data_IF_749737955100
#
_entry.id   IF_749737955100
#
_cell.length_a   1.000
_cell.length_b   1.000
_cell.length_c   1.000
_cell.angle_alpha   90.00
_cell.angle_beta   90.00
_cell.angle_gamma   90.00
#
_symmetry.space_group_name_H-M   'P 1'
#
loop_
_entity.id
_entity.type
_entity.pdbx_description
1 polymer ?
#
# COMPACT_ATOMS: atom_id res chain seq x y z
N UNK A 1 -8.24 -27.37 -7.55
CA UNK A 1 -8.66 -25.59 -7.68
C UNK A 1 -8.89 -24.44 -6.43
N UNK A 2 -7.85 -24.21 -6.12
CA UNK A 2 -7.55 -23.74 -4.44
C UNK A 2 -7.27 -21.98 -4.79
N UNK A 3 -8.20 -21.17 -4.24
CA UNK A 3 -8.02 -19.41 -4.62
C UNK A 3 -7.23 -19.29 -3.14
N UNK A 4 -6.08 -18.96 -3.83
CA UNK A 4 -4.99 -18.76 -2.82
C UNK A 4 -5.49 -17.16 -2.57
N UNK A 5 -5.84 -16.58 -1.92
CA UNK A 5 -6.57 -15.08 -1.21
C UNK A 5 -4.70 -14.81 -0.66
N UNK A 6 -4.17 -13.75 -1.33
CA UNK A 6 -3.06 -13.51 -1.00
C UNK A 6 -3.14 -12.52 0.09
N UNK A 7 -3.03 -12.32 1.31
CA UNK A 7 -3.39 -11.57 2.58
C UNK A 7 -1.56 -10.68 2.24
N UNK A 8 -1.88 -9.65 1.45
CA UNK A 8 -0.25 -9.22 1.84
C UNK A 8 -0.02 -8.46 3.25
N UNK A 9 0.49 -9.19 4.13
CA UNK A 9 0.82 -8.42 5.37
C UNK A 9 2.53 -7.77 5.43
N UNK A 10 2.28 -6.82 4.74
CA UNK A 10 3.74 -5.55 4.76
C UNK A 10 3.71 -4.82 6.55
N UNK A 11 4.66 -5.03 6.64
CA UNK A 11 4.94 -4.21 8.13
C UNK A 11 5.60 -3.23 7.93
N UNK A 12 4.99 -1.68 8.23
CA UNK A 12 5.62 -0.44 8.33
C UNK A 12 6.68 -0.89 9.93
N UNK A 13 7.41 -0.39 10.27
CA UNK A 13 8.17 -0.56 11.54
C UNK A 13 8.08 1.15 12.05
N UNK A 14 6.62 1.13 12.79
CA UNK A 14 6.67 2.20 13.67
C UNK A 14 6.61 1.76 15.40
N UNK A 15 7.93 2.48 16.20
CA UNK A 15 8.36 2.39 17.16
C UNK A 15 7.04 2.21 18.45
N UNK A 16 6.90 0.98 18.35
CA UNK A 16 5.73 0.20 19.03
C UNK A 16 5.88 0.17 20.40
N UNK A 17 6.02 0.54 21.49
CA UNK A 17 6.58 0.36 23.24
C UNK A 17 5.72 -1.39 22.75
N UNK A 18 6.63 -1.99 23.20
CA UNK A 18 6.33 -3.57 23.65
C UNK A 18 5.80 -3.26 25.25
N UNK A 19 4.36 -3.72 25.42
CA UNK A 19 4.31 -4.03 26.77
C UNK A 19 3.25 -2.93 27.21
N UNK A 20 2.70 -2.16 26.22
CA UNK A 20 1.68 -1.36 26.41
C UNK A 20 0.26 -2.18 26.39
N UNK A 21 -0.63 -1.70 27.85
CA UNK A 21 -1.98 -2.00 28.01
C UNK A 21 -2.99 -1.78 26.85
N UNK A 22 -4.11 -2.66 26.68
CA UNK A 22 -5.02 -2.25 26.05
C UNK A 22 -5.80 -0.83 26.63
N UNK A 23 -5.89 -0.66 27.82
CA UNK A 23 -6.50 0.47 28.58
C UNK A 23 -5.43 2.04 28.33
N UNK A 24 -4.22 2.16 28.37
CA UNK A 24 -3.20 2.84 27.81
C UNK A 24 -3.46 2.78 26.33
N UNK A 25 -3.38 2.39 25.64
CA UNK A 25 -3.83 2.30 24.26
C UNK A 25 -5.11 2.97 23.84
N UNK A 26 -5.84 2.66 24.21
CA UNK A 26 -7.03 3.59 24.69
C UNK A 26 -7.20 4.31 24.65
N UNK A 27 -6.54 5.43 25.37
CA UNK A 27 -6.26 6.46 26.56
C UNK A 27 -5.37 7.59 25.58
N UNK A 28 -4.32 6.70 24.71
CA UNK A 28 -3.44 7.67 24.27
C UNK A 28 -3.79 8.73 22.68
N UNK A 29 -3.19 9.69 23.15
CA UNK A 29 -3.73 10.33 21.76
C UNK A 29 -2.52 9.86 20.54
N UNK A 30 -3.23 9.38 20.04
CA UNK A 30 -2.15 8.26 18.50
C UNK A 30 -2.24 9.66 17.38
N UNK A 31 -1.12 9.73 16.98
CA UNK A 31 -0.56 10.95 15.24
C UNK A 31 -1.86 10.54 14.59
N UNK A 32 -3.13 10.02 14.51
CA UNK A 32 -4.28 10.15 13.80
C UNK A 32 -4.13 10.49 12.48
N UNK A 33 -3.25 11.50 11.83
CA UNK A 33 -3.07 11.95 10.71
C UNK A 33 -1.75 10.94 10.03
N UNK A 34 -0.87 10.83 10.73
CA UNK A 34 -0.03 9.57 10.03
C UNK A 34 -0.22 8.51 10.12
N UNK A 35 -0.81 7.66 10.51
CA UNK A 35 -1.60 6.58 10.52
C UNK A 35 -2.47 6.97 9.40
N UNK A 36 -3.49 7.71 8.91
CA UNK A 36 -4.22 7.87 7.88
C UNK A 36 -3.41 8.25 6.46
N UNK A 37 -2.18 9.09 6.35
CA UNK A 37 -1.24 9.26 5.72
C UNK A 37 -0.65 7.70 5.33
N UNK A 38 -0.17 6.97 5.88
CA UNK A 38 -0.13 5.81 6.13
C UNK A 38 -0.89 4.88 5.19
N UNK A 39 -2.28 5.08 5.95
CA UNK A 39 -3.11 3.83 4.98
C UNK A 39 -3.39 4.58 3.65
N UNK A 40 -3.45 5.63 3.05
CA UNK A 40 -3.46 6.17 2.10
C UNK A 40 -2.22 5.52 0.95
N UNK A 41 -0.95 6.18 1.86
CA UNK A 41 0.34 5.07 0.74
C UNK A 41 0.11 3.62 0.93
N UNK A 42 -0.89 3.39 1.99
CA UNK A 42 -0.52 1.80 1.66
C UNK A 42 -1.37 1.35 0.56
N UNK A 43 -2.49 1.85 0.68
CA UNK A 43 -3.92 1.89 -0.51
C UNK A 43 -3.60 2.45 -2.18
N UNK A 44 -2.18 3.47 -2.18
CA UNK A 44 -1.85 3.87 -3.35
C UNK A 44 -1.41 2.38 -3.82
N UNK A 45 -0.04 2.14 -2.87
CA UNK A 45 0.63 0.95 -3.04
C UNK A 45 0.09 -0.65 -3.79
N UNK A 46 -1.21 -0.24 -3.67
CA UNK A 46 -1.97 -1.90 -4.25
C UNK A 46 -2.16 -1.68 -5.10
N UNK A 47 -1.86 -0.44 -5.88
CA UNK A 47 -2.31 -0.62 -7.40
C UNK A 47 -1.01 -0.63 -8.12
N UNK A 48 -1.01 -1.60 -9.44
CA UNK A 48 0.51 -1.92 -10.49
C UNK A 48 0.54 -0.70 -11.08
N UNK A 49 -0.87 0.03 -11.49
CA UNK A 49 -1.06 1.07 -12.57
C UNK A 49 -1.06 2.25 -11.98
N UNK A 50 -0.48 2.66 -10.64
CA UNK A 50 -0.35 3.52 -10.00
C UNK A 50 -2.04 4.65 -10.16
N UNK A 51 -2.90 3.60 -10.12
CA UNK A 51 -4.32 4.29 -10.49
C UNK A 51 -5.38 5.40 -9.55
N UNK A 52 -4.25 5.04 -8.39
CA UNK A 52 -4.91 5.77 -6.57
C UNK A 52 -3.64 7.26 -6.45
N UNK A 53 -2.92 7.38 -7.18
CA UNK A 53 -1.49 8.26 -6.92
C UNK A 53 -2.02 9.42 -6.54
N UNK A 54 -3.17 10.12 -7.49
CA UNK A 54 -3.47 11.66 -7.56
C UNK A 54 -4.34 11.58 -6.37
N UNK A 55 -5.19 10.71 -5.38
CA UNK A 55 -6.10 10.91 -4.43
C UNK A 55 -5.29 11.58 -3.13
N UNK A 56 -5.98 12.51 -2.59
CA UNK A 56 -5.62 13.35 -1.28
C UNK A 56 -6.39 13.13 -0.59
N UNK A 57 -5.57 12.96 1.13
CA UNK A 57 -6.60 12.99 2.13
C UNK A 57 -6.53 14.70 2.59
N UNK A 58 -7.86 14.85 2.34
CA UNK A 58 -8.55 16.27 2.90
C UNK A 58 -8.68 16.58 4.58
N UNK A 59 -9.57 15.33 4.87
CA UNK A 59 -9.74 15.52 6.53
C UNK A 59 -9.71 14.29 7.31
N UNK A 60 -9.51 14.04 8.36
CA UNK A 60 -10.06 12.97 8.96
C UNK A 60 -11.01 13.34 9.08
N UNK A 61 -12.11 12.67 9.03
CA UNK A 61 -13.98 12.77 10.14
C UNK A 61 -14.15 12.08 11.24
N UNK A 62 -13.45 10.75 11.30
CA UNK A 62 -14.02 10.22 12.40
C UNK A 62 -12.53 9.11 12.65
N UNK A 63 -12.52 8.70 13.73
CA UNK A 63 -12.01 7.82 14.06
C UNK A 63 -11.87 6.82 15.49
N UNK A 64 -12.29 5.86 15.84
CA UNK A 64 -12.55 4.75 16.66
C UNK A 64 -11.60 4.04 17.09
N UNK A 65 -11.10 4.18 18.43
CA UNK A 65 -10.21 2.55 19.07
C UNK A 65 -11.25 1.72 19.14
N UNK A 66 -10.77 0.34 18.99
CA UNK A 66 -11.73 -0.34 19.66
C UNK A 66 -10.23 -2.25 19.60
N UNK A 67 -10.38 -2.95 21.06
CA UNK A 67 -9.91 -3.71 20.92
C UNK A 67 -10.44 -4.75 20.34
N UNK A 68 -9.59 -5.57 19.42
CA UNK A 68 -10.34 -6.40 18.51
C UNK A 68 -9.20 -8.16 19.06
N UNK A 69 -9.23 -8.53 20.12
CA UNK A 69 -8.45 -9.72 20.57
C UNK A 69 -7.16 -9.49 20.54
N UNK A 70 -6.69 -10.09 19.23
CA UNK A 70 -5.58 -10.01 19.45
C UNK A 70 -4.49 -8.64 18.57
N UNK A 71 -5.31 -8.38 18.17
CA UNK A 71 -5.22 -7.08 17.90
C UNK A 71 -5.13 -5.78 18.67
N UNK A 72 -5.30 -4.30 18.04
CA UNK A 72 -6.03 -3.06 18.69
C UNK A 72 -6.17 -2.34 17.18
N UNK A 73 -7.63 -2.09 16.91
CA UNK A 73 -8.00 -1.54 15.71
C UNK A 73 -8.69 -0.02 16.07
N UNK A 74 -8.25 1.02 15.09
CA UNK A 74 -8.23 2.16 14.86
C UNK A 74 -9.16 2.23 13.35
N UNK A 75 -10.82 2.66 13.72
CA UNK A 75 -11.05 2.90 12.56
C UNK A 75 -10.76 4.04 12.10
N UNK A 76 -10.72 4.55 10.80
CA UNK A 76 -10.58 5.75 10.53
C UNK A 76 -11.56 6.05 9.13
N UNK A 77 -12.17 6.94 9.28
CA UNK A 77 -13.46 7.88 8.34
C UNK A 77 -12.33 9.04 7.69
N UNK A 78 -12.08 9.30 6.70
CA UNK A 78 -11.54 10.04 5.75
C UNK A 78 -12.30 10.73 4.58
N UNK A 79 -12.35 12.16 4.64
CA UNK A 79 -12.73 12.92 3.42
C UNK A 79 -11.59 12.51 2.00
N UNK A 80 -11.14 12.41 1.30
CA UNK A 80 -10.61 11.61 0.11
C UNK A 80 -10.83 12.78 -1.63
N UNK A 81 -9.56 13.66 -2.03
CA UNK A 81 -10.39 13.99 -3.06
C UNK A 81 -9.49 13.58 -4.23
N UNK A 82 -9.81 14.01 -5.65
CA UNK A 82 -9.38 13.00 -6.93
C UNK A 82 -10.14 13.65 -8.15
N UNK A 83 -9.81 14.52 -9.27
CA UNK A 83 -10.61 14.99 -10.24
C UNK A 83 -10.73 13.54 -11.21
N UNK A 84 -11.06 12.47 -10.62
CA UNK A 84 -10.42 11.14 -11.34
C UNK A 84 -12.12 10.07 -10.68
N UNK A 85 -12.22 10.70 -9.52
CA UNK A 85 -13.30 9.59 -8.85
C UNK A 85 -14.46 9.55 -9.88
N UNK A 86 -15.16 8.47 -10.37
CA UNK A 86 -16.77 7.85 -10.49
C UNK A 86 -17.83 8.57 -10.44
N UNK A 87 -18.12 9.02 -9.17
CA UNK A 87 -18.79 9.78 -8.33
C UNK A 87 -19.22 11.31 -9.04
N UNK A 88 -18.12 12.02 -9.73
CA UNK A 88 -17.97 13.58 -9.91
C UNK A 88 -18.17 14.72 -9.17
N UNK A 89 -18.20 13.59 -7.68
CA UNK A 89 -17.86 14.78 -6.67
C UNK A 89 -16.13 14.98 -6.48
N UNK A 90 -16.43 16.54 -5.71
CA UNK A 90 -14.67 17.22 -5.44
C UNK A 90 -13.93 15.97 -4.73
N UNK A 91 -15.17 15.54 -3.74
CA UNK A 91 -14.77 14.69 -2.01
C UNK A 91 -15.49 13.41 -2.06
N UNK A 92 -14.99 12.05 -1.82
CA UNK A 92 -15.19 11.26 -1.14
C UNK A 92 -15.00 10.92 -0.39
N UNK A 93 -15.62 9.58 0.42
CA UNK A 93 -15.49 8.95 2.09
C UNK A 93 -14.53 7.83 1.70
N UNK A 94 -12.93 7.48 2.42
CA UNK A 94 -12.84 6.74 2.73
C UNK A 94 -12.68 5.55 3.85
N UNK A 95 -13.14 4.32 4.18
CA UNK A 95 -12.84 3.96 5.29
C UNK A 95 -11.71 2.63 5.16
N UNK A 96 -11.09 3.25 6.58
CA UNK A 96 -10.02 2.22 6.83
C UNK A 96 -9.87 1.80 8.54
N UNK A 97 -9.44 0.44 8.37
CA UNK A 97 -9.18 0.12 9.15
C UNK A 97 -7.99 -0.59 9.38
N UNK A 98 -7.33 0.53 10.17
CA UNK A 98 -5.56 0.53 10.81
C UNK A 98 -5.34 -1.08 12.01
N UNK A 99 -4.92 -2.04 11.72
CA UNK A 99 -4.71 -2.72 13.23
C UNK A 99 -3.47 -2.53 13.62
N UNK A 100 -3.25 -2.51 14.75
CA UNK A 100 -1.61 -2.98 15.64
C UNK A 100 -1.59 -4.20 16.04
N UNK A 101 -0.83 -5.21 15.64
CA UNK A 101 -0.69 -5.92 16.56
C UNK A 101 0.17 -6.42 17.72
N UNK A 102 -0.82 -7.04 18.78
CA UNK A 102 -0.14 -6.80 20.26
C UNK A 102 1.01 -7.27 20.68
N UNK A 103 1.42 -8.24 19.44
CA UNK A 103 2.59 -9.37 20.25
C UNK A 103 4.08 -8.40 19.36
N UNK A 104 3.86 -7.47 18.25
CA UNK A 104 5.08 -6.93 17.98
C UNK A 104 4.47 -5.47 17.52
N UNK A 105 3.50 -5.00 17.83
CA UNK A 105 3.31 -3.47 17.78
C UNK A 105 2.90 -2.92 16.20
N UNK A 106 3.43 -3.75 15.08
CA UNK A 106 3.52 -3.53 13.43
C UNK A 106 1.94 -3.13 13.40
N UNK A 107 2.36 -2.49 12.57
CA UNK A 107 0.76 -1.45 12.17
C UNK A 107 0.57 -2.31 10.54
N UNK A 108 -1.17 -3.02 10.36
CA UNK A 108 -1.32 -3.10 8.96
C UNK A 108 -2.82 -2.60 8.60
N UNK A 109 -2.78 -2.69 7.20
CA UNK A 109 -3.92 -1.90 6.77
C UNK A 109 -5.21 -2.67 5.84
N UNK A 110 -6.35 -2.28 7.01
CA UNK A 110 -7.34 -2.82 5.58
C UNK A 110 -8.54 -2.04 4.99
N UNK A 111 -8.95 -1.80 3.47
CA UNK A 111 -9.55 -0.88 3.60
C UNK A 111 -10.61 -1.98 2.65
N UNK A 112 -12.07 -1.86 3.06
CA UNK A 112 -12.83 -2.81 3.41
C UNK A 112 -13.44 -2.30 1.47
N UNK A 113 -13.49 -0.94 0.79
CA UNK A 113 -13.89 -0.49 -0.33
C UNK A 113 -12.66 0.39 -0.54
N UNK A 114 -12.32 0.26 -2.09
CA UNK A 114 -11.45 0.99 -2.84
C UNK A 114 -12.25 1.88 -3.40
N UNK A 115 -11.62 2.94 -4.09
CA UNK A 115 -12.37 4.70 -4.39
C UNK A 115 -12.92 3.81 -5.81
N UNK A 116 -13.61 4.46 -6.80
CA UNK A 116 -14.15 4.06 -7.34
C UNK A 116 -13.99 4.90 -9.05
N UNK A 117 -12.84 4.74 -9.11
CA UNK A 117 -12.00 5.43 -10.67
C UNK A 117 -13.29 5.83 -12.06
N UNK A 118 -12.99 6.72 -12.37
CA UNK A 118 -13.58 6.70 -14.34
C UNK A 118 -12.63 6.13 -14.77
N UNK A 119 -13.97 5.27 -15.74
CA UNK A 119 -13.43 4.34 -16.75
C UNK A 119 -12.38 4.56 -17.71
N UNK A 120 -12.74 6.15 -18.71
CA UNK A 120 -11.46 6.65 -19.32
C UNK A 120 -10.29 6.70 -18.72
N UNK A 121 -10.14 7.13 -17.34
CA UNK A 121 -8.89 7.55 -16.22
C UNK A 121 -8.19 5.79 -16.08
N UNK A 122 -8.96 5.31 -15.80
CA UNK A 122 -8.82 3.85 -15.73
C UNK A 122 -7.66 3.17 -16.69
N UNK A 123 -8.54 3.29 -18.10
CA UNK A 123 -8.03 2.62 -19.25
C UNK A 123 -6.92 3.77 -19.87
N UNK A 124 -6.69 4.91 -19.45
CA UNK A 124 -5.44 5.51 -19.93
C UNK A 124 -4.43 5.54 -19.11
N UNK A 125 -4.17 5.19 -17.92
CA UNK A 125 -3.59 4.33 -17.09
C UNK A 125 -3.25 2.78 -16.55
N UNK A 126 -3.91 2.23 -17.36
CA UNK A 126 -3.46 0.62 -18.31
C UNK A 126 -2.60 0.48 -19.37
N UNK A 127 -3.26 1.56 -20.28
CA UNK A 127 -2.48 2.08 -21.11
C UNK A 127 -0.65 2.80 -21.40
N UNK A 128 -1.31 3.25 -20.30
CA UNK A 128 0.44 4.24 -19.83
C UNK A 128 1.60 3.39 -19.47
N UNK A 129 1.10 2.54 -18.07
CA UNK A 129 1.67 1.38 -17.74
C UNK A 129 2.05 0.43 -18.18
N UNK A 130 1.12 0.02 -19.37
CA UNK A 130 1.41 -1.58 -19.98
C UNK A 130 2.72 -0.88 -20.91
N UNK A 131 3.09 0.77 -21.23
CA UNK A 131 3.85 0.95 -22.29
C UNK A 131 5.16 0.82 -21.39
N UNK A 132 4.84 1.44 -19.98
CA UNK A 132 6.02 1.66 -19.14
C UNK A 132 7.35 -0.01 -18.50
N UNK A 133 6.21 -0.34 -18.42
CA UNK A 133 6.37 -2.05 -17.58
C UNK A 133 7.01 -2.94 -19.04
N UNK A 134 6.68 -2.14 -20.55
CA UNK A 134 7.23 -3.45 -21.48
C UNK A 134 8.50 -2.46 -21.75
N UNK A 135 8.76 -1.31 -21.38
CA UNK A 135 10.11 -0.73 -21.47
C UNK A 135 11.22 -1.32 -20.24
N UNK A 136 10.43 -0.82 -19.41
CA UNK A 136 11.43 -1.98 -17.98
C UNK A 136 11.79 -3.21 -18.55
N UNK A 137 10.90 -4.04 -19.05
CA UNK A 137 11.57 -5.36 -19.26
C UNK A 137 12.42 -5.56 -20.11
N UNK A 138 12.13 -4.90 -20.91
CA UNK A 138 13.09 -4.76 -22.41
C UNK A 138 14.35 -4.53 -21.90
N UNK A 139 14.54 -3.03 -21.63
CA UNK A 139 15.84 -2.68 -20.63
C UNK A 139 16.68 -3.14 -19.41
N UNK A 140 15.90 -4.24 -19.32
CA UNK A 140 16.04 -5.31 -18.18
C UNK A 140 17.00 -6.63 -18.95
N UNK A 141 16.27 -6.44 -20.38
CA UNK A 141 16.68 -8.04 -20.91
C UNK A 141 17.71 -8.06 -21.23
N UNK A 142 18.33 -6.17 -22.00
CA UNK A 142 19.28 -5.61 -22.77
C UNK A 142 20.75 -5.68 -21.71
N UNK A 143 20.19 -5.37 -20.06
CA UNK A 143 21.30 -5.00 -19.79
C UNK A 143 21.78 -6.77 -18.71
N UNK A 144 20.68 -7.76 -18.75
CA UNK A 144 21.38 -9.28 -18.63
C UNK A 144 22.20 -9.81 -19.96
N UNK A 145 21.65 -9.68 -21.17
CA UNK A 145 22.10 -9.93 -22.33
C UNK A 145 24.06 -9.05 -22.35
N UNK A 146 24.02 -7.56 -21.88
CA UNK A 146 25.50 -7.19 -21.89
C UNK A 146 26.17 -7.67 -20.76
N UNK A 147 25.63 -8.12 -19.75
CA UNK A 147 26.22 -8.66 -18.29
C UNK A 147 26.74 -10.23 -18.79
N UNK A 148 25.62 -10.85 -19.30
CA UNK A 148 25.93 -12.45 -20.00
C UNK A 148 27.37 -12.58 -20.57
N UNK A 149 26.90 -11.48 -21.90
CA UNK A 149 28.35 -11.47 -23.12
C UNK A 149 29.26 -11.10 -22.23
N UNK A 150 29.32 -9.92 -21.48
CA UNK A 150 30.61 -9.80 -20.43
C UNK A 150 30.97 -10.71 -19.23
N UNK A 151 30.42 -11.46 -19.14
CA UNK A 151 30.69 -12.45 -18.44
C UNK A 151 30.94 -13.93 -18.68
N UNK A 152 30.81 -14.08 -20.10
CA UNK A 152 31.46 -15.34 -21.15
C UNK A 152 32.71 -14.42 -21.18
N UNK A 153 33.98 -15.27 -21.20
CA UNK A 153 34.24 -16.79 -20.96
C UNK A 153 35.54 -16.81 -20.85
N UNK A 154 36.23 -16.20 -19.08
CA UNK A 154 37.48 -16.37 -18.73
C UNK A 154 37.38 -17.65 -18.13
N UNK A 155 37.69 -18.83 -19.16
CA UNK A 155 38.29 -20.14 -19.40
C UNK A 155 39.24 -19.96 -18.00
N UNK A 156 39.38 -20.11 -16.76
CA UNK A 156 39.85 -20.39 -15.73
C UNK A 156 40.25 -21.80 -15.67
N UNK A 157 41.72 -22.23 -16.70
CA UNK A 157 41.80 -23.31 -16.85
C UNK A 157 42.39 -24.08 -15.81
N UNK A 158 41.21 -24.73 -15.76
CA UNK A 158 41.44 -26.18 -14.90
C UNK A 158 42.60 -27.01 -15.18
N UNK A 159 43.94 -26.07 -15.44
CA UNK A 159 45.32 -27.16 -15.82
C UNK A 159 44.94 -28.67 -14.73
N UNK A 160 45.53 -29.26 -15.22
CA UNK A 160 45.23 -30.76 -14.95
C UNK A 160 46.26 -31.06 -13.69
#
# INVERSE_FOLDING_TARGET
MFLLLFVLMLSVTFCSEMGQTDAEWLSREDDIQQLADAALKEMKRTSAIHLFDDIEIVRVLEHKKTIAGYSRSLYLKMSIKSMHFKSEKAEELLSVLVLQHKQNGKYSFAIPEFPVMKESYVHSMEEKWKMIHKQQRDAHFEEVKDYTISSDFENQDYLP
#
